data_IF_143577072337
#
_entry.id   IF_143577072337
#
_cell.length_a   1.000
_cell.length_b   1.000
_cell.length_c   1.000
_cell.angle_alpha   90.00
_cell.angle_beta   90.00
_cell.angle_gamma   90.00
#
_symmetry.space_group_name_H-M   'P 1'
#
loop_
_entity.id
_entity.type
_entity.pdbx_description
1 polymer ?
#
# COMPACT_ATOMS: atom_id res chain seq x y z
N UNK A 1 8.41 -0.12 -8.17
CA UNK A 1 7.18 -0.13 -7.72
C UNK A 1 6.55 1.46 -7.51
N UNK A 2 7.28 3.04 -8.04
CA UNK A 2 6.97 3.84 -8.01
C UNK A 2 6.08 4.37 -9.44
N UNK A 3 6.57 3.44 -10.14
CA UNK A 3 6.46 4.70 -11.79
C UNK A 3 5.31 3.03 -12.48
N UNK A 4 4.13 4.02 -13.32
CA UNK A 4 2.97 3.42 -13.72
C UNK A 4 3.72 1.83 -14.13
N UNK A 5 4.38 1.98 -15.13
CA UNK A 5 5.15 0.35 -15.34
C UNK A 5 5.96 -0.34 -14.52
N UNK A 6 5.11 -1.36 -14.23
CA UNK A 6 5.30 -2.15 -13.38
C UNK A 6 5.00 -3.74 -13.74
N UNK A 7 6.32 -4.76 -13.05
CA UNK A 7 6.15 -5.99 -13.41
C UNK A 7 5.51 -6.90 -11.66
N UNK A 8 4.18 -7.35 -11.55
CA UNK A 8 4.11 -8.17 -10.64
C UNK A 8 4.30 -9.20 -10.71
N UNK A 9 4.73 -9.98 -11.75
CA UNK A 9 5.42 -11.55 -11.75
C UNK A 9 6.67 -11.05 -11.45
N UNK A 10 7.49 -10.56 -11.72
CA UNK A 10 8.89 -10.19 -11.56
C UNK A 10 9.21 -9.79 -9.79
N UNK A 11 7.70 -8.99 -9.27
CA UNK A 11 8.24 -8.80 -7.63
C UNK A 11 7.71 -10.15 -7.21
N UNK A 12 6.78 -11.31 -7.84
CA UNK A 12 6.55 -13.04 -6.96
C UNK A 12 7.25 -13.36 -7.40
N UNK A 13 8.77 -13.40 -8.29
CA UNK A 13 9.65 -14.65 -8.35
C UNK A 13 10.95 -14.05 -7.32
N UNK A 14 11.19 -12.37 -6.78
CA UNK A 14 11.87 -11.94 -6.31
C UNK A 14 11.66 -11.55 -5.03
N UNK A 15 10.09 -11.87 -4.81
CA UNK A 15 9.64 -11.99 -3.66
C UNK A 15 9.45 -13.44 -2.99
N UNK A 16 10.15 -14.50 -3.53
CA UNK A 16 9.96 -15.81 -3.51
C UNK A 16 8.59 -16.13 -2.98
N UNK A 17 7.77 -15.95 -3.76
CA UNK A 17 6.13 -15.74 -3.66
C UNK A 17 5.39 -15.55 -2.77
N UNK A 18 6.02 -14.35 -1.88
CA UNK A 18 5.25 -13.65 -1.08
C UNK A 18 5.40 -11.89 -1.73
N UNK A 19 4.57 -11.85 -2.57
CA UNK A 19 4.68 -10.26 -3.30
C UNK A 19 4.06 -9.44 -2.26
N UNK A 20 2.99 -9.81 -1.45
CA UNK A 20 2.01 -9.44 -1.04
C UNK A 20 2.60 -8.37 0.46
N UNK A 21 2.88 -9.77 1.50
CA UNK A 21 3.77 -9.39 2.23
C UNK A 21 4.86 -7.94 2.32
N UNK A 22 5.75 -8.65 1.43
CA UNK A 22 7.39 -7.88 0.62
C UNK A 22 6.69 -6.30 0.21
N UNK A 23 5.97 -6.51 -0.55
CA UNK A 23 5.55 -5.21 -0.84
C UNK A 23 4.85 -4.35 0.26
N UNK A 24 3.77 -4.37 0.60
CA UNK A 24 3.03 -3.79 2.03
C UNK A 24 3.94 -3.51 2.64
N UNK A 25 4.79 -4.89 3.30
CA UNK A 25 5.99 -3.55 4.42
C UNK A 25 7.07 -2.60 3.53
N UNK A 26 7.24 -2.54 2.54
CA UNK A 26 8.30 -1.73 1.79
C UNK A 26 7.23 -0.24 1.96
N UNK A 27 5.86 -0.40 1.43
CA UNK A 27 5.28 0.52 1.09
C UNK A 27 4.85 1.34 1.95
N UNK A 28 4.45 0.62 3.40
CA UNK A 28 4.03 1.41 4.80
C UNK A 28 5.53 2.11 5.46
N UNK A 29 6.27 1.34 5.06
CA UNK A 29 7.73 1.92 5.64
C UNK A 29 8.16 3.07 4.82
N UNK A 30 8.28 3.14 3.61
CA UNK A 30 8.67 4.11 2.40
C UNK A 30 7.22 5.44 2.69
N UNK A 31 6.08 5.40 2.92
CA UNK A 31 5.04 6.52 3.44
C UNK A 31 5.27 7.04 4.70
N UNK A 32 6.61 6.41 5.58
CA UNK A 32 6.65 6.69 7.05
C UNK A 32 5.25 6.13 7.81
N UNK A 33 4.72 5.30 7.16
CA UNK A 33 3.47 5.24 8.46
C UNK A 33 3.95 3.93 9.62
N UNK A 34 4.67 3.28 9.66
CA UNK A 34 5.29 2.53 10.54
C UNK A 34 5.82 3.89 11.46
N UNK A 35 6.62 4.13 11.25
CA UNK A 35 6.86 5.56 12.53
C UNK A 35 5.90 6.37 12.63
N UNK A 36 4.72 7.28 11.64
CA UNK A 36 3.89 7.82 12.58
C UNK A 36 3.07 6.80 13.10
N UNK A 37 2.54 5.80 13.09
CA UNK A 37 1.63 5.02 14.15
C UNK A 37 2.39 4.40 14.99
N UNK A 38 3.33 4.20 15.09
CA UNK A 38 4.60 3.57 16.06
C UNK A 38 4.05 2.38 15.60
N UNK A 39 3.70 1.61 14.70
CA UNK A 39 3.55 0.32 14.52
C UNK A 39 5.12 -0.61 14.69
N UNK A 40 5.06 -1.92 15.75
CA UNK A 40 6.13 -2.49 15.99
C UNK A 40 6.15 -3.56 14.74
N UNK A 41 7.62 -3.07 14.04
CA UNK A 41 7.69 -4.04 12.74
C UNK A 41 7.41 -5.14 12.33
N UNK A 42 8.05 -5.98 13.41
CA UNK A 42 7.68 -7.65 13.35
C UNK A 42 6.61 -7.82 13.75
N UNK A 43 5.60 -7.35 14.38
CA UNK A 43 4.00 -7.45 14.56
C UNK A 43 3.66 -7.46 13.42
N UNK A 44 3.98 -6.26 12.62
CA UNK A 44 3.44 -5.67 10.45
C UNK A 44 3.75 -6.81 10.21
N UNK A 45 4.90 -6.83 9.91
CA UNK A 45 5.25 -8.68 9.08
C UNK A 45 5.11 -9.70 9.44
N UNK A 46 4.94 -10.05 10.14
CA UNK A 46 3.79 -11.31 10.51
C UNK A 46 2.35 -11.07 10.31
N UNK A 47 1.78 -9.75 10.48
CA UNK A 47 0.68 -9.82 10.28
C UNK A 47 0.15 -10.15 8.64
N UNK A 48 1.00 -8.70 7.63
CA UNK A 48 1.31 -9.25 6.39
C UNK A 48 1.36 -10.23 6.20
N UNK A 49 2.69 -11.61 6.67
CA UNK A 49 2.74 -12.58 5.92
C UNK A 49 1.01 -13.69 6.25
N UNK A 50 0.51 -13.27 7.70
CA UNK A 50 -0.84 -14.48 7.79
C UNK A 50 -2.07 -13.58 6.75
N UNK A 51 -2.00 -12.09 6.47
CA UNK A 51 -3.07 -11.96 5.48
C UNK A 51 -2.81 -12.71 4.09
N UNK A 52 -1.30 -12.51 3.65
CA UNK A 52 -0.73 -13.09 2.33
C UNK A 52 -1.08 -14.28 2.69
N UNK A 53 -1.06 -15.43 3.54
CA UNK A 53 -1.64 -16.96 3.81
C UNK A 53 -2.90 -16.95 3.35
N UNK A 54 -3.92 -16.06 3.80
CA UNK A 54 -5.18 -16.41 3.76
C UNK A 54 -6.07 -16.54 2.02
N UNK A 55 -4.96 -15.70 1.29
CA UNK A 55 -4.87 -16.18 -0.33
C UNK A 55 -4.51 -17.61 -1.25
N UNK A 56 -5.69 -18.12 -1.14
CA UNK A 56 -5.64 -19.30 -1.80
C UNK A 56 -4.97 -19.35 -2.79
N UNK A 57 -5.18 -20.38 -3.82
CA UNK A 57 -4.58 -20.97 -5.41
C UNK A 57 -4.83 -20.62 -6.35
N UNK A 58 -6.12 -19.67 -6.23
CA UNK A 58 -7.16 -19.27 -6.98
C UNK A 58 -6.00 -18.99 -8.23
N UNK A 59 -6.48 -19.51 -9.72
CA UNK A 59 -5.75 -18.66 -10.99
C UNK A 59 -5.81 -17.65 -10.85
N UNK A 60 -6.56 -16.23 -10.19
CA UNK A 60 -6.83 -15.00 -10.38
C UNK A 60 -6.73 -14.51 -8.88
N UNK A 61 -7.87 -14.69 -8.26
CA UNK A 61 -7.87 -14.55 -6.73
C UNK A 61 -6.61 -14.46 -5.93
N UNK A 62 -5.72 -14.42 -6.20
CA UNK A 62 -4.28 -14.77 -5.19
C UNK A 62 -3.51 -13.84 -4.84
N UNK A 63 -2.54 -14.16 -4.46
CA UNK A 63 -1.93 -13.19 -3.66
C UNK A 63 -1.28 -12.16 -4.23
N UNK A 64 -0.48 -12.63 -5.60
CA UNK A 64 -0.09 -11.70 -6.40
C UNK A 64 -0.95 -10.99 -7.46
N UNK A 65 -2.19 -11.11 -7.35
CA UNK A 65 -3.51 -10.13 -7.58
C UNK A 65 -3.35 -9.22 -6.76
N UNK A 66 -3.51 -9.24 -5.81
CA UNK A 66 -3.62 -8.41 -4.45
C UNK A 66 -2.50 -7.57 -4.28
N UNK A 67 -1.09 -7.86 -4.41
CA UNK A 67 -0.14 -7.66 -4.75
C UNK A 67 -0.22 -6.10 -5.70
N UNK A 68 -0.07 -6.04 -7.14
CA UNK A 68 -0.72 -5.99 -8.19
C UNK A 68 -1.63 -4.69 -7.72
N UNK A 69 -2.84 -5.13 -7.07
CA UNK A 69 -4.03 -3.95 -6.51
C UNK A 69 -3.56 -2.96 -5.84
N UNK A 70 -2.68 -3.38 -4.60
CA UNK A 70 -2.34 -2.67 -3.70
C UNK A 70 -1.14 -1.55 -4.21
N UNK A 71 -0.57 -2.47 -5.41
CA UNK A 71 0.72 -1.61 -5.96
C UNK A 71 0.02 0.23 -6.79
N UNK A 72 -0.98 -0.53 -7.41
CA UNK A 72 -1.89 0.49 -8.71
C UNK A 72 -2.62 0.68 -7.68
N UNK A 73 -2.89 0.77 -7.02
CA UNK A 73 -4.13 2.23 -5.46
C UNK A 73 -2.59 3.01 -4.90
N UNK A 74 -1.15 2.71 -4.75
CA UNK A 74 -0.11 3.16 -4.24
C UNK A 74 -0.03 4.19 -5.10
N UNK A 75 -0.17 3.68 -6.54
CA UNK A 75 0.40 5.01 -7.42
C UNK A 75 -0.97 5.75 -7.80
N UNK A 76 -1.95 5.40 -7.71
CA UNK A 76 -3.72 6.26 -7.92
C UNK A 76 -3.47 7.46 -6.60
N UNK A 77 -3.25 6.59 -5.62
CA UNK A 77 -3.19 7.90 -4.16
C UNK A 77 -1.76 8.96 -4.22
N UNK A 78 -0.52 8.44 -4.64
CA UNK A 78 0.34 8.96 -4.53
C UNK A 78 1.11 10.26 -5.65
N UNK A 79 0.91 9.36 -6.78
CA UNK A 79 0.86 9.78 -8.13
C UNK A 79 -0.36 10.22 -8.96
N UNK A 80 -1.29 10.04 -8.78
CA UNK A 80 -2.45 9.70 -9.50
C UNK A 80 -3.31 11.29 -9.04
N UNK A 81 -2.82 12.44 -7.75
CA UNK A 81 -3.39 13.56 -7.44
C UNK A 81 -4.69 13.06 -6.25
N UNK A 82 -4.91 11.74 -6.02
CA UNK A 82 -6.08 11.84 -5.28
C UNK A 82 -5.63 12.07 -3.60
N UNK A 83 -4.62 12.17 -2.70
CA UNK A 83 -4.17 12.56 -2.33
C UNK A 83 -4.04 14.07 -2.16
N UNK A 84 -2.97 14.77 -2.83
CA UNK A 84 -3.29 16.19 -3.16
C UNK A 84 -4.33 16.66 -3.41
N UNK A 85 -5.84 16.27 -3.85
CA UNK A 85 -7.44 16.64 -3.56
C UNK A 85 -7.85 16.08 -2.33
N UNK A 86 -7.40 15.48 -1.61
CA UNK A 86 -7.80 15.01 -0.31
C UNK A 86 -7.55 16.35 1.27
N UNK A 87 -6.04 16.42 0.70
CA UNK A 87 -5.66 17.18 1.81
C UNK A 87 -5.84 18.96 1.40
N UNK A 88 -6.26 19.01 0.12
CA UNK A 88 -7.10 20.49 -0.28
C UNK A 88 -8.31 20.83 0.33
N UNK A 89 -9.27 19.28 0.06
CA UNK A 89 -10.48 19.36 0.19
C UNK A 89 -10.58 19.64 2.21
N UNK A 90 -9.81 19.08 2.99
CA UNK A 90 -9.21 18.99 4.27
C UNK A 90 -9.19 20.46 4.71
N UNK A 91 -7.83 20.64 3.90
CA UNK A 91 -7.25 22.78 4.44
C UNK A 91 -8.44 23.31 4.50
N UNK A 92 -9.64 23.19 2.62
CA UNK A 92 -10.60 23.87 2.56
C UNK A 92 -11.88 24.02 3.65
N UNK A 93 -11.67 22.41 4.35
CA UNK A 93 -12.78 22.86 5.46
C UNK A 93 -12.73 23.13 6.66
N UNK A 94 -11.45 23.17 7.24
CA UNK A 94 -11.10 23.59 8.65
C UNK A 94 -10.70 25.24 8.05
N UNK A 95 -10.81 25.89 6.83
CA UNK A 95 -10.71 27.34 6.89
C UNK A 95 -12.26 27.82 6.72
N UNK A 96 -13.23 27.20 6.61
CA UNK A 96 -14.50 27.91 6.89
C UNK A 96 -15.08 28.00 7.79
N UNK A 97 -14.25 27.02 9.33
CA UNK A 97 -14.70 26.59 10.53
C UNK A 97 -14.38 27.30 11.61
N UNK A 98 -13.03 28.26 11.57
CA UNK A 98 -12.28 28.69 11.90
C UNK A 98 -12.88 30.76 11.64
N UNK A 99 -13.61 31.21 11.02
CA UNK A 99 -14.12 31.88 10.46
C UNK A 99 -15.41 32.54 10.57
N UNK A 100 -16.16 31.57 12.16
CA UNK A 100 -17.60 32.06 12.85
C UNK A 100 -16.86 32.02 14.19
#
# INVERSE_FOLDING_TARGET
>A
VEEWRFDVFELEEVAQGRPLSVLGFALLTRMGLVRRFRLHEAKLARYLVRIEEAYGSQPYHNRTHAADVLRSLHIIVTRGGVLQRLAAGTAAAETATSGS
#
